data_IF_696794524377
#
_entry.id   IF_696794524377
#
_cell.length_a   1.000
_cell.length_b   1.000
_cell.length_c   1.000
_cell.angle_alpha   90.00
_cell.angle_beta   90.00
_cell.angle_gamma   90.00
#
_symmetry.space_group_name_H-M   'P 1'
#
loop_
_entity.id
_entity.type
_entity.pdbx_description
1 polymer ?
#
# COMPACT_ATOMS: atom_id res chain seq x y z
N UNK A 1 0.33 6.55 12.51
CA UNK A 1 -0.57 7.37 13.32
C UNK A 1 -1.45 6.89 13.92
N UNK A 2 -2.43 5.50 12.86
CA UNK A 2 -3.39 4.94 13.09
C UNK A 2 -3.77 3.95 14.39
N UNK A 3 -2.61 3.56 14.45
CA UNK A 3 -2.51 2.31 15.02
C UNK A 3 -2.19 3.36 16.97
N UNK A 4 -1.53 4.21 17.31
CA UNK A 4 -1.32 5.17 18.04
C UNK A 4 -2.74 5.99 18.18
N UNK A 5 -3.57 6.49 17.45
CA UNK A 5 -5.20 7.29 17.54
C UNK A 5 -5.47 5.96 18.19
N UNK A 6 -5.95 4.94 17.44
CA UNK A 6 -7.05 4.08 17.84
C UNK A 6 -6.36 3.62 19.37
N UNK A 7 -5.12 3.37 20.38
CA UNK A 7 -4.54 2.53 21.46
C UNK A 7 -5.78 3.92 22.44
N UNK A 8 -5.11 5.06 21.81
CA UNK A 8 -5.69 6.29 22.88
C UNK A 8 -7.03 6.44 22.68
N UNK A 9 -8.06 6.79 21.81
CA UNK A 9 -9.05 6.71 21.60
C UNK A 9 -10.29 5.85 22.18
N UNK A 10 -9.48 4.25 21.63
CA UNK A 10 -10.51 2.98 22.23
C UNK A 10 -11.04 3.40 23.71
N UNK A 11 -10.64 3.42 24.48
CA UNK A 11 -10.86 3.90 26.17
C UNK A 11 -12.34 5.08 26.26
N UNK A 12 -12.11 5.41 25.00
CA UNK A 12 -13.67 6.41 25.55
C UNK A 12 -14.79 5.90 24.73
N UNK A 13 -15.19 4.60 24.56
CA UNK A 13 -16.08 3.84 23.94
C UNK A 13 -17.32 5.25 24.06
N UNK A 14 -18.00 5.49 25.22
CA UNK A 14 -19.17 6.51 25.53
C UNK A 14 -19.05 7.39 24.22
N UNK A 15 -18.23 8.81 24.50
CA UNK A 15 -17.62 9.57 23.79
C UNK A 15 -17.66 9.15 22.20
N UNK A 16 -16.53 8.19 21.97
CA UNK A 16 -16.92 7.73 20.81
C UNK A 16 -18.16 7.31 19.84
N UNK A 17 -19.41 6.63 20.07
CA UNK A 17 -20.30 6.49 20.03
C UNK A 17 -21.37 7.75 19.63
N UNK A 18 -21.22 8.62 20.81
CA UNK A 18 -21.51 10.04 20.63
C UNK A 18 -20.99 10.77 19.55
N UNK A 19 -19.69 10.54 18.95
CA UNK A 19 -19.64 11.54 18.31
C UNK A 19 -19.53 10.81 16.39
N UNK A 20 -19.58 9.49 16.61
CA UNK A 20 -18.98 8.90 15.36
C UNK A 20 -20.41 9.25 14.07
N UNK A 21 -21.77 8.94 14.87
CA UNK A 21 -22.96 9.40 14.09
C UNK A 21 -22.85 10.31 13.11
N UNK A 22 -22.38 11.61 13.40
CA UNK A 22 -21.97 12.90 13.16
C UNK A 22 -20.42 13.19 12.49
N UNK A 23 -19.95 12.04 12.15
CA UNK A 23 -18.50 12.39 11.74
C UNK A 23 -18.33 12.27 10.07
N UNK A 24 -19.76 11.71 9.50
CA UNK A 24 -19.43 11.92 8.08
C UNK A 24 -21.12 11.30 7.67
N UNK A 25 -20.90 11.82 6.27
CA UNK A 25 -22.44 11.19 5.81
C UNK A 25 -22.53 9.67 5.67
N UNK A 26 -21.71 8.72 5.59
CA UNK A 26 -22.06 7.43 5.67
C UNK A 26 -22.41 7.24 7.00
N UNK A 27 -21.80 7.68 8.02
CA UNK A 27 -22.36 6.98 9.72
C UNK A 27 -23.32 7.66 10.21
N UNK A 28 -24.17 8.97 9.28
CA UNK A 28 -24.93 9.47 9.05
C UNK A 28 -26.17 8.45 9.03
N UNK A 29 -26.04 8.38 7.36
CA UNK A 29 -27.14 7.10 7.17
C UNK A 29 -26.96 6.21 7.24
N UNK A 30 -25.99 5.13 8.28
CA UNK A 30 -25.91 4.25 8.86
C UNK A 30 -27.07 4.58 10.66
N UNK A 31 -26.78 5.14 10.97
CA UNK A 31 -26.96 5.70 11.83
C UNK A 31 -28.52 5.68 11.89
N UNK A 32 -29.22 5.79 10.85
CA UNK A 32 -30.68 6.43 10.75
C UNK A 32 -31.20 4.93 10.65
N UNK A 33 -30.66 3.71 10.33
CA UNK A 33 -31.11 2.45 9.53
C UNK A 33 -30.94 1.93 11.39
N UNK A 34 -29.73 1.71 11.76
CA UNK A 34 -29.09 1.19 13.48
C UNK A 34 -28.81 2.26 14.22
N UNK A 35 -29.81 2.98 15.18
CA UNK A 35 -29.34 3.85 16.45
C UNK A 35 -27.98 3.12 17.10
N UNK A 36 -27.05 4.25 17.31
CA UNK A 36 -25.66 3.91 17.62
C UNK A 36 -26.09 3.93 19.59
N UNK A 37 -26.37 3.04 20.28
CA UNK A 37 -26.78 3.08 21.69
C UNK A 37 -25.46 2.34 22.41
N UNK A 38 -25.14 1.34 22.69
CA UNK A 38 -24.41 0.63 23.10
C UNK A 38 -23.47 -0.39 22.61
N UNK A 39 -23.34 -0.31 21.20
CA UNK A 39 -22.05 -1.00 20.23
C UNK A 39 -21.18 -0.71 20.76
N UNK A 40 -19.86 -2.24 21.02
CA UNK A 40 -18.54 -1.91 21.20
C UNK A 40 -18.11 -1.24 19.55
N UNK A 41 -17.54 -0.32 20.14
CA UNK A 41 -16.73 0.57 18.99
C UNK A 41 -15.63 -0.39 18.95
N UNK A 42 -14.81 -0.58 17.41
CA UNK A 42 -14.09 -1.58 17.75
C UNK A 42 -12.98 -0.40 15.97
N UNK A 43 -12.07 -1.09 15.72
CA UNK A 43 -11.28 -0.62 14.64
C UNK A 43 -11.04 -1.79 13.75
N UNK A 44 -11.17 -1.91 12.32
CA UNK A 44 -10.90 -2.98 11.74
C UNK A 44 -10.57 -2.14 10.40
N UNK A 45 -9.04 -2.60 9.66
CA UNK A 45 -8.97 -2.12 8.91
C UNK A 45 -9.41 -2.36 7.25
N UNK A 46 -9.96 -1.41 6.85
CA UNK A 46 -10.80 -1.49 5.23
C UNK A 46 -12.25 -1.57 5.74
N UNK A 47 -12.57 -1.51 7.22
CA UNK A 47 -13.85 -2.47 7.37
C UNK A 47 -14.73 -0.91 8.00
N UNK A 48 -16.07 -0.78 7.35
CA UNK A 48 -16.91 0.16 8.09
C UNK A 48 -18.14 -0.33 8.27
N UNK A 49 -18.69 -0.94 9.39
CA UNK A 49 -19.91 -1.92 9.89
C UNK A 49 -20.07 -1.59 10.55
N UNK A 50 -21.78 -1.56 10.80
CA UNK A 50 -22.45 -1.36 12.33
C UNK A 50 -23.73 -2.38 12.27
N UNK A 51 -23.45 -2.51 13.14
CA UNK A 51 -24.56 -4.07 14.02
C UNK A 51 -25.21 -3.47 14.96
N UNK A 52 -26.19 -3.94 15.56
CA UNK A 52 -26.28 -4.08 16.71
C UNK A 52 -25.76 -4.32 17.99
N UNK A 53 -24.73 -4.84 18.33
CA UNK A 53 -23.83 -5.36 19.11
C UNK A 53 -22.39 -4.64 18.95
N UNK A 54 -22.28 -4.87 17.80
CA UNK A 54 -21.00 -3.67 17.44
C UNK A 54 -20.68 -2.63 16.04
N UNK A 55 -19.73 -1.55 16.12
CA UNK A 55 -19.35 -1.01 15.10
C UNK A 55 -17.97 -1.07 14.87
N UNK A 56 -17.71 -0.98 13.97
CA UNK A 56 -16.26 -1.05 13.25
C UNK A 56 -15.58 0.21 12.53
N UNK A 57 -14.90 1.05 12.76
CA UNK A 57 -13.91 2.31 12.07
C UNK A 57 -13.61 1.73 11.35
N UNK A 58 -13.80 2.82 9.98
CA UNK A 58 -12.82 2.28 8.75
C UNK A 58 -11.50 3.48 9.14
N UNK A 59 -10.78 2.93 8.37
CA UNK A 59 -9.12 3.73 8.86
C UNK A 59 -9.48 5.42 9.11
N UNK A 60 -9.74 5.91 8.28
CA UNK A 60 -10.46 7.46 7.86
C UNK A 60 -10.61 7.76 9.42
N UNK A 61 -11.85 7.22 9.67
CA UNK A 61 -12.74 7.62 10.91
C UNK A 61 -12.22 7.28 12.23
N UNK A 62 -10.62 6.74 12.25
CA UNK A 62 -10.14 6.74 13.44
C UNK A 62 -9.24 8.07 13.84
N UNK A 63 -8.37 9.02 12.55
CA UNK A 63 -8.06 10.20 12.90
C UNK A 63 -9.13 10.67 13.23
N UNK A 64 -10.30 11.45 12.50
CA UNK A 64 -11.35 11.79 12.70
C UNK A 64 -12.23 11.98 14.15
N UNK A 65 -12.42 10.54 14.48
CA UNK A 65 -12.79 10.50 16.19
C UNK A 65 -11.55 11.59 16.79
N UNK A 66 -9.74 10.43 16.76
CA UNK A 66 -8.81 11.63 17.12
C UNK A 66 -8.96 13.29 17.66
N UNK A 67 -9.37 13.60 16.48
CA UNK A 67 -9.01 14.80 16.06
C UNK A 67 -10.56 15.58 17.22
N UNK A 68 -11.28 15.03 17.21
CA UNK A 68 -12.73 15.48 17.75
C UNK A 68 -12.29 15.19 19.07
N UNK A 69 -11.84 14.12 19.72
CA UNK A 69 -11.72 13.95 21.24
C UNK A 69 -10.50 15.00 21.49
N UNK A 70 -9.71 15.29 20.91
CA UNK A 70 -8.82 16.47 21.45
C UNK A 70 -8.96 17.32 21.75
N UNK A 71 -10.49 17.90 21.14
CA UNK A 71 -11.23 19.04 21.86
C UNK A 71 -11.67 18.83 23.34
N UNK A 72 -11.85 17.89 24.04
CA UNK A 72 -12.13 17.97 25.18
C UNK A 72 -10.69 17.95 26.14
N UNK A 73 -10.96 18.82 27.07
CA UNK A 73 -10.06 18.58 28.21
C UNK A 73 -9.57 17.83 28.88
N UNK A 74 -10.74 16.57 29.19
CA UNK A 74 -10.58 15.61 29.73
C UNK A 74 -9.72 14.78 28.92
N UNK A 75 -9.93 14.74 28.00
CA UNK A 75 -8.87 13.81 27.32
C UNK A 75 -7.51 14.54 26.85
N UNK A 76 -7.23 15.46 26.93
CA UNK A 76 -5.76 16.27 26.68
C UNK A 76 -5.49 15.89 27.93
N UNK A 77 -5.38 15.66 28.93
CA UNK A 77 -5.68 15.50 30.25
C UNK A 77 -4.97 13.70 30.27
N UNK A 78 -5.60 13.24 29.82
CA UNK A 78 -5.36 11.23 29.98
C UNK A 78 -4.39 11.58 28.97
N UNK A 79 -4.07 12.06 27.82
CA UNK A 79 -3.03 12.03 26.86
C UNK A 79 -1.86 12.86 27.06
N UNK A 80 -1.82 13.53 27.93
CA UNK A 80 -0.75 13.97 28.77
C UNK A 80 0.05 13.08 29.76
N UNK A 81 -0.77 12.82 30.56
CA UNK A 81 -0.42 11.58 31.29
C UNK A 81 0.16 10.47 31.11
N UNK A 82 -0.49 10.27 29.60
CA UNK A 82 0.19 8.73 29.21
C UNK A 82 1.87 9.46 27.62
N UNK A 83 1.21 10.68 27.48
CA UNK A 83 2.59 11.18 26.61
C UNK A 83 2.70 12.43 26.30
N UNK A 84 4.03 13.00 27.81
CA UNK A 84 3.74 14.10 27.92
C UNK A 84 4.73 14.37 26.46
N UNK A 85 5.25 14.23 25.54
CA UNK A 85 6.18 14.02 24.57
C UNK A 85 5.51 13.33 23.68
N UNK A 86 5.32 14.27 22.27
CA UNK A 86 4.89 13.46 20.89
C UNK A 86 5.59 14.13 19.97
N UNK A 87 6.20 13.08 19.31
CA UNK A 87 6.91 13.33 17.81
C UNK A 87 6.24 12.59 16.85
N UNK A 88 6.36 13.45 16.01
CA UNK A 88 5.20 13.19 15.12
C UNK A 88 6.75 13.09 13.12
N UNK A 89 6.52 11.58 13.04
CA UNK A 89 7.96 11.40 11.64
C UNK A 89 7.07 11.61 10.66
N UNK A 90 7.88 12.17 9.46
CA UNK A 90 6.73 12.45 8.52
C UNK A 90 5.51 13.44 8.39
N UNK A 91 6.10 14.14 8.98
CA UNK A 91 4.97 14.97 9.56
C UNK A 91 4.09 15.39 8.28
N UNK A 92 4.59 16.06 7.09
CA UNK A 92 4.09 16.31 5.91
C UNK A 92 2.53 15.57 4.96
N UNK A 93 2.98 14.47 5.95
CA UNK A 93 1.77 13.42 5.06
C UNK A 93 0.80 13.10 6.10
N UNK A 94 0.75 13.71 7.58
CA UNK A 94 -0.20 13.37 8.72
C UNK A 94 -1.30 13.99 7.99
N UNK A 95 -2.47 13.31 8.10
CA UNK A 95 -3.92 13.55 8.25
C UNK A 95 -4.00 15.31 8.74
N UNK A 96 -4.13 16.29 7.79
CA UNK A 96 -4.26 17.89 8.16
C UNK A 96 -5.22 18.35 9.05
N UNK A 97 -6.19 17.70 9.35
CA UNK A 97 -7.59 17.72 10.62
C UNK A 97 -6.81 17.31 12.03
N UNK A 98 -6.17 16.21 11.50
CA UNK A 98 -5.23 15.67 13.14
C UNK A 98 -4.16 16.44 13.51
N UNK A 99 -3.75 16.80 12.22
CA UNK A 99 -2.16 17.82 12.59
C UNK A 99 -2.74 19.13 12.99
N UNK A 100 -3.69 19.75 11.93
CA UNK A 100 -4.61 20.98 12.91
C UNK A 100 -4.40 20.78 14.32
N UNK A 101 -5.20 19.74 14.68
CA UNK A 101 -6.21 19.68 15.88
C UNK A 101 -4.82 19.43 17.54
N UNK A 102 -4.08 18.56 16.66
CA UNK A 102 -2.47 18.53 17.48
C UNK A 102 -2.30 19.93 18.21
N UNK A 103 -1.78 21.10 16.78
CA UNK A 103 -2.03 22.74 17.00
C UNK A 103 -2.60 23.31 17.54
N UNK A 104 -3.71 23.24 17.78
CA UNK A 104 -4.91 23.83 17.93
C UNK A 104 -4.75 23.68 19.74
N UNK A 105 -5.03 22.30 19.89
CA UNK A 105 -5.37 21.92 21.25
C UNK A 105 -4.36 21.17 22.45
N UNK A 106 -2.95 20.96 21.56
CA UNK A 106 -2.12 20.59 22.18
C UNK A 106 -1.15 21.68 22.93
N UNK A 107 -0.77 22.52 21.32
CA UNK A 107 0.17 23.80 21.27
C UNK A 107 -0.56 24.91 21.85
N UNK A 108 -1.46 25.06 21.38
CA UNK A 108 -2.23 26.57 20.96
C UNK A 108 -2.58 26.92 22.59
N UNK A 109 -3.50 25.79 22.96
CA UNK A 109 -4.34 26.09 24.16
C UNK A 109 -3.00 25.74 25.54
N UNK A 110 -1.98 25.29 25.28
CA UNK A 110 -1.02 24.76 26.45
C UNK A 110 -1.25 23.62 27.27
N UNK A 111 -2.11 22.77 26.11
CA UNK A 111 -2.15 21.62 27.53
C UNK A 111 -0.85 20.78 28.48
N UNK A 112 0.10 21.49 27.87
CA UNK A 112 1.47 20.63 28.49
C UNK A 112 2.13 19.64 27.88
N UNK A 113 1.26 19.11 26.99
CA UNK A 113 1.93 18.29 25.91
C UNK A 113 3.05 18.98 24.91
N UNK A 114 4.12 18.32 24.92
CA UNK A 114 5.21 18.68 23.70
C UNK A 114 5.36 18.10 22.76
N UNK A 115 5.16 19.10 21.49
CA UNK A 115 4.83 18.41 20.17
C UNK A 115 5.89 18.43 19.34
N UNK A 116 6.58 17.67 18.81
CA UNK A 116 7.74 17.78 17.81
C UNK A 116 6.82 17.33 16.39
N UNK A 117 7.27 18.14 15.16
CA UNK A 117 7.44 17.62 13.81
C UNK A 117 8.37 17.92 13.38
N UNK A 118 8.93 16.42 13.06
CA UNK A 118 9.72 15.97 11.79
C UNK A 118 9.63 15.71 10.62
N UNK A 119 9.95 16.21 9.42
CA UNK A 119 9.73 15.80 8.05
C UNK A 119 10.15 17.19 7.09
N UNK A 120 9.71 17.36 6.00
CA UNK A 120 9.81 17.92 4.71
C UNK A 120 8.96 18.09 4.40
N UNK A 121 8.10 19.61 4.63
CA UNK A 121 6.67 19.59 3.28
C UNK A 121 7.06 19.78 2.04
N UNK A 122 8.27 19.73 1.23
CA UNK A 122 8.68 19.51 0.03
C UNK A 122 8.80 18.42 -0.46
N UNK A 123 8.74 17.29 0.76
CA UNK A 123 8.88 15.91 0.37
C UNK A 123 7.23 15.37 0.63
N UNK A 124 6.21 16.12 0.97
CA UNK A 124 4.63 15.80 0.80
C UNK A 124 4.16 14.59 -0.53
N UNK A 125 4.11 13.59 -0.69
CA UNK A 125 3.30 12.55 -1.73
C UNK A 125 1.59 12.74 -1.46
N UNK A 126 1.24 12.97 -0.66
CA UNK A 126 -0.40 12.84 -0.50
C UNK A 126 -0.83 14.32 -0.85
N UNK A 127 -2.13 14.20 -1.60
CA UNK A 127 -3.12 14.99 -1.88
C UNK A 127 -3.20 16.48 -0.45
N UNK A 128 -4.57 17.32 -1.44
CA UNK A 128 -5.08 18.30 -0.34
C UNK A 128 -5.00 17.53 1.26
N UNK A 129 -5.41 16.68 1.30
CA UNK A 129 -5.51 16.01 2.62
C UNK A 129 -4.63 16.10 3.70
N UNK A 130 -3.83 15.86 3.08
CA UNK A 130 -2.53 16.04 4.11
C UNK A 130 -1.81 17.32 4.33
N UNK A 131 -1.32 17.44 5.88
CA UNK A 131 -1.05 18.61 6.57
C UNK A 131 0.03 19.67 5.76
N UNK A 132 0.80 19.02 4.87
CA UNK A 132 2.01 20.03 4.69
C UNK A 132 2.74 20.81 5.21
N UNK A 133 2.36 21.61 4.99
CA UNK A 133 3.17 23.06 6.04
C UNK A 133 2.55 22.97 7.16
N UNK A 134 3.28 22.80 8.50
CA UNK A 134 2.95 23.59 9.89
C UNK A 134 2.95 24.80 10.02
N UNK A 135 2.08 25.46 10.88
CA UNK A 135 1.81 27.17 11.07
C UNK A 135 1.17 26.72 12.23
N UNK A 136 1.98 27.80 13.07
CA UNK A 136 0.75 28.03 14.34
C UNK A 136 0.52 29.60 14.50
N UNK A 137 -0.75 30.05 15.21
CA UNK A 137 -1.18 31.80 15.03
C UNK A 137 -0.44 32.16 15.75
N UNK A 138 -0.32 31.75 16.56
CA UNK A 138 0.78 31.96 17.97
C UNK A 138 2.49 32.57 18.55
N UNK A 139 2.95 31.38 17.20
CA UNK A 139 4.34 31.52 17.06
C UNK A 139 4.81 30.72 18.31
N UNK A 140 4.12 29.66 19.02
CA UNK A 140 4.39 28.55 19.85
C UNK A 140 5.76 27.50 19.24
N UNK A 141 5.41 27.42 18.02
CA UNK A 141 5.99 26.58 17.20
C UNK A 141 7.53 26.72 16.89
N UNK A 142 8.75 26.48 17.14
CA UNK A 142 9.55 26.53 16.83
C UNK A 142 10.39 25.87 15.81
N UNK A 143 10.72 26.29 14.79
CA UNK A 143 11.11 25.91 13.23
C UNK A 143 12.74 25.38 13.55
N UNK A 144 13.54 24.14 13.24
CA UNK A 144 14.70 24.04 13.39
C UNK A 144 15.45 23.00 12.31
N UNK A 145 15.98 24.44 11.43
CA UNK A 145 16.53 23.69 10.02
C UNK A 145 17.44 23.04 10.25
N UNK A 146 17.63 22.12 9.71
CA UNK A 146 18.99 20.66 9.13
C UNK A 146 19.71 21.48 7.74
N UNK A 147 20.36 22.11 8.00
CA UNK A 147 20.98 22.42 6.81
C UNK A 147 22.06 21.62 6.47
N UNK A 148 22.62 20.67 6.96
CA UNK A 148 23.79 19.77 6.63
C UNK A 148 22.81 18.30 5.59
N UNK A 149 23.61 18.27 4.67
CA UNK A 149 23.08 17.02 3.79
C UNK A 149 24.04 16.08 3.52
N UNK A 150 23.87 14.74 4.40
CA UNK A 150 24.88 13.26 4.45
C UNK A 150 24.83 12.47 3.32
N UNK A 151 23.82 12.88 2.99
CA UNK A 151 23.82 11.97 1.58
C UNK A 151 24.34 12.19 0.57
N UNK A 152 24.38 13.47 -0.23
CA UNK A 152 24.64 13.72 -1.60
C UNK A 152 25.58 14.66 -1.83
N UNK A 153 26.31 14.34 -2.40
CA UNK A 153 27.89 14.77 -3.19
C UNK A 153 27.61 16.44 -3.27
N UNK A 154 28.51 16.91 -3.73
CA UNK A 154 28.70 18.61 -3.50
C UNK A 154 27.89 19.30 -5.14
N UNK A 155 27.89 18.56 -6.00
CA UNK A 155 27.17 19.24 -7.17
C UNK A 155 25.80 18.85 -7.31
N UNK A 156 25.40 17.63 -6.42
CA UNK A 156 23.80 17.46 -6.18
C UNK A 156 23.24 18.18 -5.01
N UNK A 157 24.54 18.38 -4.13
CA UNK A 157 23.22 19.29 -3.26
C UNK A 157 23.25 21.17 -3.98
N UNK A 158 24.21 21.76 -4.60
CA UNK A 158 24.20 22.69 -5.91
C UNK A 158 23.16 22.69 -6.54
N UNK A 159 22.81 22.20 -7.27
CA UNK A 159 21.73 21.83 -7.87
C UNK A 159 20.16 21.75 -6.98
N UNK A 160 20.27 21.44 -5.75
CA UNK A 160 19.18 21.24 -4.82
C UNK A 160 18.99 22.34 -4.10
N UNK A 161 20.02 22.97 -3.78
CA UNK A 161 20.07 24.64 -3.54
C UNK A 161 19.19 25.33 -4.17
N UNK A 162 19.02 25.05 -5.63
CA UNK A 162 18.98 25.90 -6.63
C UNK A 162 17.18 25.87 -6.99
N UNK A 163 16.86 24.44 -6.69
CA UNK A 163 15.77 24.04 -6.53
C UNK A 163 15.01 24.93 -5.74
N UNK A 164 15.22 24.76 -4.44
CA UNK A 164 14.78 24.36 -3.17
C UNK A 164 15.99 25.90 -2.51
N UNK A 165 15.16 27.28 -2.29
CA UNK A 165 16.22 28.44 -2.18
C UNK A 165 15.64 28.95 -0.33
N UNK A 166 15.01 28.37 0.06
CA UNK A 166 14.44 28.70 1.68
C UNK A 166 15.32 27.56 2.45
N UNK A 167 15.57 26.67 2.24
CA UNK A 167 16.53 25.67 2.99
C UNK A 167 17.87 25.38 2.36
N UNK A 168 18.56 26.59 2.18
CA UNK A 168 19.76 25.84 1.57
C UNK A 168 20.63 25.15 2.62
N UNK A 169 21.37 23.77 1.93
CA UNK A 169 21.95 22.76 2.65
C UNK A 169 23.61 22.68 2.26
N UNK A 170 24.64 22.21 3.24
CA UNK A 170 25.71 21.87 2.91
C UNK A 170 26.49 20.84 3.22
N UNK A 171 27.01 20.70 1.49
CA UNK A 171 27.59 19.56 1.43
C UNK A 171 28.68 18.92 2.67
N UNK A 172 28.19 17.72 3.17
CA UNK A 172 29.19 17.16 4.14
C UNK A 172 30.52 16.80 3.91
N UNK A 173 31.04 16.30 2.76
CA UNK A 173 32.43 16.07 2.01
C UNK A 173 32.45 17.41 0.47
N UNK A 174 33.07 18.31 1.09
CA UNK A 174 33.41 19.43 0.12
C UNK A 174 34.00 18.74 -1.51
N UNK A 175 34.89 17.68 -1.56
CA UNK A 175 36.03 17.27 -2.17
C UNK A 175 34.62 15.89 -2.76
N UNK A 176 33.50 15.84 -2.67
CA UNK A 176 33.04 14.55 -3.54
C UNK A 176 32.42 15.89 -4.58
N UNK A 177 32.00 14.86 -5.55
CA UNK A 177 32.00 15.48 -6.98
C UNK A 177 30.56 15.33 -7.38
N UNK A 178 30.20 14.35 -7.34
CA UNK A 178 28.73 13.98 -8.14
C UNK A 178 28.30 13.84 -9.47
N UNK A 179 27.11 13.90 -9.65
CA UNK A 179 27.08 14.10 -11.38
C UNK A 179 25.50 13.73 -11.37
N UNK A 180 25.03 14.86 -12.32
CA UNK A 180 23.40 14.70 -12.37
C UNK A 180 23.67 14.95 -13.62
N UNK A 181 22.60 13.84 -14.73
CA UNK A 181 22.18 14.19 -16.15
C UNK A 181 21.11 13.85 -15.94
N UNK A 182 20.23 15.17 -17.37
CA UNK A 182 18.90 15.04 -17.29
C UNK A 182 19.09 14.57 -18.69
N UNK A 183 17.68 13.93 -19.21
CA UNK A 183 17.51 13.24 -20.32
C UNK A 183 15.70 13.86 -20.35
N UNK A 184 15.74 13.63 -21.86
CA UNK A 184 14.44 14.61 -22.17
C UNK A 184 14.02 14.06 -23.62
N UNK A 185 12.68 14.30 -23.79
CA UNK A 185 12.17 13.60 -25.04
C UNK A 185 11.51 14.95 -26.10
N UNK A 186 12.31 16.13 -26.08
CA UNK A 186 11.77 17.02 -26.76
C UNK A 186 11.73 16.84 -27.80
N UNK A 187 12.69 16.09 -28.61
CA UNK A 187 12.99 15.38 -30.25
C UNK A 187 12.06 14.79 -30.64
N UNK A 188 11.28 14.53 -29.65
CA UNK A 188 10.56 13.21 -30.35
C UNK A 188 8.91 14.30 -31.18
N UNK A 189 8.48 13.89 -32.42
CA UNK A 189 7.51 14.85 -32.85
C UNK A 189 5.94 14.06 -32.88
N UNK A 190 6.11 13.08 -32.67
CA UNK A 190 5.18 12.05 -32.61
C UNK A 190 3.82 12.25 -31.57
N UNK A 191 2.86 11.46 -31.92
CA UNK A 191 1.78 12.21 -30.95
C UNK A 191 1.92 11.67 -29.32
N UNK A 192 1.54 12.94 -28.56
CA UNK A 192 2.05 12.75 -27.15
C UNK A 192 0.46 12.20 -26.52
N UNK A 193 0.21 11.61 -25.38
CA UNK A 193 -0.88 11.17 -24.67
C UNK A 193 -1.93 12.02 -24.17
N UNK A 194 -2.93 12.76 -24.59
CA UNK A 194 -3.84 13.60 -24.21
C UNK A 194 -4.40 13.52 -22.69
N UNK A 195 -4.82 12.39 -22.60
CA UNK A 195 -5.51 12.30 -21.35
C UNK A 195 -4.70 12.78 -19.93
N UNK A 196 -5.89 13.19 -19.33
CA UNK A 196 -5.68 13.49 -17.72
C UNK A 196 -4.22 13.99 -17.10
N UNK A 197 -3.75 13.12 -16.21
CA UNK A 197 -2.52 13.61 -15.93
C UNK A 197 -1.60 13.24 -16.70
N UNK A 198 -1.79 12.50 -17.94
CA UNK A 198 -0.83 11.95 -18.66
C UNK A 198 -0.58 13.20 -19.98
N UNK A 199 -1.29 14.20 -19.46
CA UNK A 199 -1.23 15.07 -20.95
C UNK A 199 -0.28 15.34 -21.57
N UNK A 200 1.14 15.28 -22.04
CA UNK A 200 2.35 15.82 -22.68
C UNK A 200 3.35 14.32 -22.59
N UNK A 201 2.53 13.57 -21.80
CA UNK A 201 3.95 12.53 -21.94
C UNK A 201 4.25 11.46 -23.14
N UNK A 202 4.75 10.34 -22.91
CA UNK A 202 5.03 9.43 -24.62
C UNK A 202 4.27 8.13 -24.32
N UNK A 203 3.88 8.06 -25.67
CA UNK A 203 3.17 6.68 -25.57
C UNK A 203 3.92 5.64 -24.92
N UNK A 204 3.31 4.54 -24.61
CA UNK A 204 3.87 4.02 -22.85
C UNK A 204 4.76 2.77 -24.12
N UNK A 205 4.39 2.52 -24.68
CA UNK A 205 6.05 1.68 -26.18
C UNK A 205 6.91 2.71 -26.38
N UNK A 206 6.77 3.84 -27.04
CA UNK A 206 7.86 4.65 -27.32
C UNK A 206 8.91 5.37 -25.76
N UNK A 207 7.85 5.78 -24.59
CA UNK A 207 8.79 5.95 -23.67
C UNK A 207 9.66 4.58 -22.94
N UNK A 208 9.03 3.32 -23.08
CA UNK A 208 9.92 1.82 -22.66
C UNK A 208 11.25 2.22 -23.67
N UNK A 209 11.47 2.38 -25.23
CA UNK A 209 12.44 2.47 -26.01
C UNK A 209 13.36 3.66 -25.25
N UNK A 210 13.19 4.76 -24.80
CA UNK A 210 13.91 5.90 -24.19
C UNK A 210 14.49 5.38 -23.08
N UNK A 211 13.65 4.50 -21.94
CA UNK A 211 13.91 4.08 -20.92
C UNK A 211 15.04 3.30 -20.71
N UNK A 212 15.22 2.52 -21.92
CA UNK A 212 15.78 1.50 -22.60
C UNK A 212 16.98 2.02 -22.61
N UNK A 213 17.29 3.13 -23.59
CA UNK A 213 18.34 4.01 -24.45
C UNK A 213 18.97 4.74 -22.80
N UNK A 214 18.32 5.03 -22.52
CA UNK A 214 19.02 5.78 -21.40
C UNK A 214 19.92 5.10 -20.27
N UNK A 215 18.96 3.59 -20.19
CA UNK A 215 19.62 2.81 -18.97
C UNK A 215 21.08 2.03 -20.38
N UNK A 216 20.87 1.83 -20.99
CA UNK A 216 22.24 1.55 -21.89
C UNK A 216 23.21 2.52 -21.75
N UNK A 217 22.50 4.19 -21.98
CA UNK A 217 23.95 5.13 -21.76
C UNK A 217 24.37 5.07 -20.08
N UNK A 218 23.56 4.88 -19.54
CA UNK A 218 24.15 5.05 -17.90
C UNK A 218 25.02 3.66 -17.59
N UNK A 219 24.87 2.65 -18.60
CA UNK A 219 25.85 1.61 -18.42
C UNK A 219 26.88 2.05 -18.66
N UNK A 220 26.79 2.60 -20.18
CA UNK A 220 28.49 2.94 -20.91
C UNK A 220 29.10 3.91 -19.94
N UNK A 221 28.33 5.05 -18.93
CA UNK A 221 28.77 5.92 -18.08
C UNK A 221 29.65 5.28 -16.92
N UNK A 222 29.20 3.91 -16.56
CA UNK A 222 29.71 3.08 -15.39
C UNK A 222 28.61 2.94 -14.85
N UNK A 223 27.71 3.43 -15.14
CA UNK A 223 26.54 2.57 -13.81
C UNK A 223 26.37 1.02 -13.55
N UNK A 224 25.89 1.22 -12.09
CA UNK A 224 25.45 -0.26 -12.37
C UNK A 224 24.54 -0.67 -11.78
N UNK A 225 23.49 -1.00 -12.92
CA UNK A 225 22.11 -1.05 -12.58
C UNK A 225 21.86 -2.42 -12.50
N UNK A 226 22.78 -3.46 -12.22
CA UNK A 226 22.36 -4.91 -11.99
C UNK A 226 22.11 -4.54 -10.21
N UNK A 227 23.25 -3.96 -9.58
CA UNK A 227 22.85 -3.66 -8.26
C UNK A 227 21.88 -3.09 -7.34
N UNK A 228 20.84 -3.83 -6.72
CA UNK A 228 20.16 -2.55 -6.32
C UNK A 228 20.46 -2.33 -5.24
N UNK A 229 21.82 -2.04 -3.83
CA UNK A 229 21.88 -1.44 -3.12
C UNK A 229 23.04 -0.35 -3.83
N UNK A 230 23.41 -0.57 -4.67
CA UNK A 230 23.79 0.22 -5.57
C UNK A 230 23.39 1.45 -6.37
N UNK A 231 21.91 1.18 -6.96
CA UNK A 231 21.47 1.52 -8.33
C UNK A 231 19.98 1.81 -7.71
N UNK A 232 19.24 2.99 -7.58
CA UNK A 232 17.73 2.66 -7.41
C UNK A 232 16.82 3.66 -8.61
N UNK A 233 16.55 3.04 -9.11
CA UNK A 233 15.06 3.52 -10.16
C UNK A 233 13.95 3.64 -9.79
N UNK A 234 13.90 4.65 -10.15
CA UNK A 234 12.07 5.48 -9.50
C UNK A 234 11.47 5.61 -10.46
N UNK A 235 10.10 5.77 -10.09
CA UNK A 235 8.94 5.61 -11.61
C UNK A 235 8.04 6.46 -10.36
N UNK A 236 7.11 7.54 -11.14
CA UNK A 236 6.01 8.04 -10.48
C UNK A 236 5.19 7.58 -10.73
N UNK A 237 4.91 6.49 -11.65
CA UNK A 237 3.48 5.25 -11.09
C UNK A 237 3.72 3.79 -11.40
N UNK A 238 2.81 3.47 -10.52
CA UNK A 238 2.81 1.56 -10.56
C UNK A 238 2.82 1.02 -11.72
N UNK A 239 1.51 1.83 -12.78
CA UNK A 239 1.98 1.31 -14.01
C UNK A 239 3.13 1.22 -14.85
N UNK A 240 4.42 2.50 -14.51
CA UNK A 240 5.31 1.79 -15.16
C UNK A 240 6.23 0.75 -14.74
N UNK A 241 6.26 1.05 -13.12
CA UNK A 241 6.75 0.01 -12.67
C UNK A 241 6.27 -1.29 -13.12
N UNK A 242 4.99 -1.65 -13.12
CA UNK A 242 4.51 -3.19 -13.65
C UNK A 242 5.49 -3.41 -15.00
N UNK A 243 5.12 -2.54 -15.56
CA UNK A 243 5.77 -2.59 -16.80
C UNK A 243 7.02 -3.17 -17.24
N UNK A 244 8.05 -2.05 -16.37
CA UNK A 244 9.72 -2.59 -16.28
C UNK A 244 9.64 -3.90 -15.49
N UNK A 245 8.95 -4.62 -14.72
CA UNK A 245 9.26 -5.36 -13.71
C UNK A 245 8.35 -6.70 -14.36
N UNK A 246 7.80 -6.49 -15.60
CA UNK A 246 7.43 -7.75 -15.84
C UNK A 246 5.77 -8.09 -15.96
N UNK A 247 4.98 -7.46 -14.83
CA UNK A 247 3.77 -7.76 -14.25
C UNK A 247 2.90 -7.02 -14.72
N UNK A 248 2.79 -6.30 -15.91
CA UNK A 248 2.02 -4.96 -16.67
C UNK A 248 0.44 -6.17 -16.87
N UNK A 249 0.38 -7.21 -17.44
CA UNK A 249 -0.41 -7.85 -17.69
C UNK A 249 -1.35 -8.25 -16.06
N UNK A 250 -0.72 -8.63 -15.38
CA UNK A 250 -1.22 -9.12 -13.62
C UNK A 250 -1.74 -7.33 -13.15
N UNK A 251 -1.40 -6.04 -13.85
CA UNK A 251 -1.80 -4.67 -13.17
C UNK A 251 -2.88 -4.27 -14.05
N UNK A 252 -3.11 -4.79 -15.15
CA UNK A 252 -3.86 -4.41 -15.94
C UNK A 252 -5.26 -5.21 -15.68
N UNK A 253 -5.22 -6.18 -15.26
CA UNK A 253 -6.18 -6.43 -14.39
C UNK A 253 -6.93 -6.16 -13.54
N UNK A 254 -6.46 -5.12 -12.63
CA UNK A 254 -6.85 -4.49 -10.95
C UNK A 254 -7.05 -3.09 -11.41
N UNK A 255 -8.32 -2.74 -11.18
CA UNK A 255 -8.34 -1.10 -11.23
C UNK A 255 -7.61 -0.48 -10.17
N UNK A 256 -7.35 -1.01 -8.83
CA UNK A 256 -6.22 -0.18 -7.82
C UNK A 256 -5.12 -1.71 -7.43
N UNK A 257 -4.40 -0.39 -7.78
CA UNK A 257 -2.65 -1.17 -7.21
C UNK A 257 -3.06 -2.19 -5.35
N UNK A 258 -3.53 -1.25 -4.95
CA UNK A 258 -3.34 -2.25 -3.45
C UNK A 258 -4.02 -3.33 -3.36
N UNK A 259 -5.00 -4.02 -4.69
CA UNK A 259 -5.68 -5.24 -4.63
C UNK A 259 -4.22 -6.13 -4.96
N UNK A 260 -3.18 -5.91 -5.78
CA UNK A 260 -1.85 -7.02 -5.65
C UNK A 260 -0.87 -6.49 -5.08
N UNK A 261 -0.67 -4.91 -4.54
CA UNK A 261 0.50 -4.52 -4.09
C UNK A 261 0.44 -4.71 -2.14
N UNK A 262 -0.82 -4.42 -1.80
CA UNK A 262 -1.14 -4.53 -0.65
C UNK A 262 -2.01 -6.01 -0.31
N UNK A 263 -2.15 -6.81 -1.63
CA UNK A 263 -2.61 -8.37 -1.25
C UNK A 263 -3.73 -8.24 -0.82
N UNK A 264 -4.60 -7.20 -1.07
CA UNK A 264 -6.16 -6.89 -0.83
C UNK A 264 -6.94 -8.00 -1.40
N UNK A 265 -6.37 -8.33 -2.53
CA UNK A 265 -7.61 -9.60 -3.74
C UNK A 265 -7.16 -10.73 -3.32
N UNK A 266 -8.31 -11.84 -2.60
CA UNK A 266 -7.99 -13.00 -2.39
C UNK A 266 -6.89 -14.25 -2.40
N UNK A 267 -7.09 -13.72 -4.70
CA UNK A 267 -5.88 -14.77 -4.93
C UNK A 267 -4.79 -14.24 -4.82
N UNK A 268 -4.41 -13.33 -5.20
CA UNK A 268 -3.17 -12.52 -4.95
C UNK A 268 -2.62 -12.84 -3.43
N UNK A 269 -3.14 -12.78 -2.06
CA UNK A 269 -3.03 -12.81 -0.97
C UNK A 269 -2.47 -14.32 -0.79
N UNK A 270 -3.37 -15.77 -1.54
CA UNK A 270 -3.30 -17.05 -1.05
C UNK A 270 -1.72 -17.44 -2.06
N UNK A 271 -2.00 -16.54 -3.57
CA UNK A 271 -0.60 -17.50 -4.20
C UNK A 271 0.72 -16.74 -3.58
N UNK A 272 0.78 -15.71 -2.84
CA UNK A 272 1.88 -14.94 -2.04
C UNK A 272 2.08 -15.13 -1.07
N UNK A 273 1.40 -15.67 0.00
CA UNK A 273 1.52 -15.70 1.32
C UNK A 273 1.52 -17.45 1.43
N UNK A 274 0.62 -17.83 0.65
CA UNK A 274 0.58 -19.54 1.19
C UNK A 274 0.96 -20.23 0.13
N UNK A 275 1.12 -20.02 -1.07
CA UNK A 275 1.45 -20.75 -2.49
C UNK A 275 2.79 -21.20 -2.85
N UNK A 276 3.18 -19.73 -3.28
CA UNK A 276 4.47 -19.88 -3.14
C UNK A 276 5.49 -20.13 -2.37
N UNK A 277 4.90 -19.61 -1.17
CA UNK A 277 6.04 -20.42 0.27
C UNK A 277 6.07 -21.89 0.08
N UNK A 278 4.92 -22.25 0.28
CA UNK A 278 4.68 -23.53 0.03
C UNK A 278 5.62 -24.39 -0.86
N UNK A 279 5.59 -24.15 -2.01
CA UNK A 279 6.82 -24.38 -3.06
C UNK A 279 7.73 -24.28 -2.68
N UNK A 280 8.29 -23.03 -2.60
CA UNK A 280 9.67 -22.87 -2.38
C UNK A 280 10.54 -23.66 -1.22
N UNK A 281 9.60 -23.77 0.11
CA UNK A 281 9.57 -24.60 0.85
C UNK A 281 10.18 -26.38 0.69
N UNK A 282 8.96 -27.04 -0.23
CA UNK A 282 8.89 -27.91 -0.51
C UNK A 282 10.05 -28.55 -0.97
N UNK A 283 10.52 -27.34 -2.75
CA UNK A 283 11.82 -27.61 -3.67
C UNK A 283 13.05 -27.47 -2.53
N UNK A 284 12.85 -26.95 -1.41
CA UNK A 284 14.28 -26.62 -0.42
C UNK A 284 14.02 -27.92 0.40
N UNK A 285 13.38 -28.73 0.39
CA UNK A 285 12.66 -30.08 1.05
C UNK A 285 12.62 -29.48 2.56
N UNK A 286 12.93 -28.53 2.89
CA UNK A 286 11.72 -27.37 4.49
C UNK A 286 10.16 -27.98 4.55
N UNK A 287 9.91 -29.17 4.74
CA UNK A 287 8.33 -29.83 5.23
C UNK A 287 8.00 -29.37 6.24
N UNK A 288 8.63 -29.10 7.49
CA UNK A 288 8.35 -28.16 8.37
C UNK A 288 7.73 -27.09 7.95
N UNK A 289 8.35 -26.20 7.44
CA UNK A 289 7.76 -24.73 7.18
C UNK A 289 6.58 -25.46 5.94
N UNK A 290 6.57 -26.02 4.99
CA UNK A 290 5.09 -26.27 4.03
C UNK A 290 4.16 -26.58 5.17
N UNK A 291 3.97 -27.59 6.29
CA UNK A 291 3.02 -27.77 7.17
C UNK A 291 2.52 -26.35 7.97
N UNK A 292 3.78 -25.43 8.07
CA UNK A 292 3.42 -24.33 9.26
C UNK A 292 2.68 -23.55 7.86
N UNK A 293 3.00 -23.44 7.17
CA UNK A 293 2.28 -22.29 6.06
C UNK A 293 0.88 -22.82 5.75
N UNK A 294 0.68 -23.98 5.42
CA UNK A 294 -0.41 -24.58 5.07
C UNK A 294 -1.44 -24.33 6.09
N UNK A 295 -1.17 -24.76 7.43
CA UNK A 295 -1.95 -24.91 8.69
C UNK A 295 -2.23 -26.28 8.83
N UNK A 296 -3.84 -26.32 9.80
CA UNK A 296 -4.01 -27.62 10.50
C UNK A 296 -5.03 -27.59 9.40
N UNK A 297 -6.02 -26.52 7.97
CA UNK A 297 -6.95 -26.98 7.25
C UNK A 297 -6.50 -27.89 6.10
N UNK A 298 -5.36 -28.48 5.97
CA UNK A 298 -5.14 -29.49 4.57
C UNK A 298 -4.90 -30.86 5.12
N UNK A 299 -5.57 -31.55 4.50
CA UNK A 299 -5.64 -33.69 5.00
C UNK A 299 -3.83 -33.81 5.45
N UNK A 300 -4.09 -34.16 6.03
CA UNK A 300 -2.91 -34.65 6.97
C UNK A 300 -2.48 -35.56 6.20
N UNK A 301 -0.97 -35.96 6.48
CA UNK A 301 -0.45 -37.16 5.78
C UNK A 301 -0.97 -38.21 6.90
N UNK A 302 -1.99 -39.18 6.29
CA UNK A 302 -2.38 -40.47 7.28
C UNK A 302 -1.62 -41.63 6.85
N UNK A 303 -1.03 -41.85 5.96
CA UNK A 303 -0.05 -42.61 5.95
C UNK A 303 1.08 -42.42 4.73
N UNK A 304 2.42 -43.08 4.47
CA UNK A 304 3.23 -43.40 3.32
C UNK A 304 2.65 -43.10 2.08
N UNK A 305 1.93 -43.42 1.73
CA UNK A 305 1.47 -43.51 0.87
C UNK A 305 0.89 -41.87 0.18
N UNK A 306 0.40 -41.20 0.86
CA UNK A 306 0.35 -39.88 0.79
C UNK A 306 1.43 -38.80 0.57
N UNK A 307 2.80 -39.39 0.96
CA UNK A 307 3.99 -38.51 0.82
C UNK A 307 4.20 -38.43 -0.82
N UNK A 308 3.98 -39.96 -1.11
CA UNK A 308 3.91 -39.87 -2.83
C UNK A 308 3.06 -39.40 -3.41
N UNK A 309 1.96 -38.74 -3.02
CA UNK A 309 0.86 -37.91 -3.64
C UNK A 309 1.46 -36.67 -3.48
N UNK A 310 2.06 -36.06 -2.12
CA UNK A 310 2.30 -34.67 -2.13
C UNK A 310 3.31 -34.20 -3.30
N UNK A 311 4.32 -34.89 -3.05
CA UNK A 311 5.72 -35.12 -3.98
C UNK A 311 4.87 -34.97 -4.87
N UNK A 312 4.33 -35.83 -6.04
CA UNK A 312 3.99 -35.49 -7.28
C UNK A 312 2.87 -34.04 -7.48
N UNK A 313 2.08 -34.10 -6.44
CA UNK A 313 1.53 -32.98 -6.80
C UNK A 313 2.51 -31.10 -7.00
N UNK A 314 3.19 -31.41 -5.68
CA UNK A 314 3.98 -30.29 -5.50
C UNK A 314 5.04 -30.11 -7.23
N UNK A 315 5.77 -31.20 -7.82
CA UNK A 315 6.31 -30.99 -8.69
C UNK A 315 5.55 -30.77 -9.85
N UNK A 316 4.27 -30.97 -9.92
CA UNK A 316 3.59 -31.17 -10.96
C UNK A 316 2.97 -29.28 -10.96
N UNK A 317 2.71 -28.77 -9.52
CA UNK A 317 2.52 -27.64 -9.55
C UNK A 317 4.03 -26.49 -9.85
N UNK A 318 4.90 -26.99 -9.45
CA UNK A 318 6.48 -26.35 -9.56
C UNK A 318 6.85 -26.30 -11.34
N UNK A 319 6.45 -27.29 -11.95
CA UNK A 319 6.54 -27.35 -13.08
C UNK A 319 5.76 -26.44 -14.08
N UNK A 320 4.15 -26.71 -13.84
CA UNK A 320 3.13 -25.63 -14.40
C UNK A 320 3.10 -24.25 -14.12
N UNK A 321 3.46 -23.78 -12.97
CA UNK A 321 3.56 -22.63 -12.99
C UNK A 321 3.90 -21.38 -13.60
N UNK A 322 5.22 -21.99 -14.45
CA UNK A 322 5.72 -21.26 -15.50
C UNK A 322 5.59 -20.99 -16.88
N UNK A 323 4.23 -22.08 -17.19
CA UNK A 323 3.63 -22.05 -18.37
C UNK A 323 2.25 -21.89 -18.61
N UNK A 324 1.73 -22.14 -17.20
CA UNK A 324 0.42 -22.12 -17.23
C UNK A 324 -0.77 -20.71 -16.95
N UNK A 325 -1.57 -20.81 -17.32
CA UNK A 325 -2.60 -19.63 -17.09
C UNK A 325 -3.01 -20.11 -15.45
N UNK A 326 -2.97 -18.53 -15.01
CA UNK A 326 -3.85 -18.53 -13.26
C UNK A 326 -4.92 -19.63 -13.08
N UNK A 327 -5.93 -19.67 -14.56
CA UNK A 327 -7.06 -20.66 -14.06
C UNK A 327 -6.75 -22.03 -14.38
N UNK A 328 -5.66 -22.53 -15.01
CA UNK A 328 -5.03 -23.56 -15.38
C UNK A 328 -4.62 -24.31 -13.73
N UNK A 329 -3.96 -23.59 -13.60
CA UNK A 329 -3.11 -23.65 -12.02
C UNK A 329 -4.17 -23.87 -11.10
N UNK A 330 -4.97 -22.87 -11.01
CA UNK A 330 -6.34 -22.85 -10.06
C UNK A 330 -7.29 -24.70 -10.20
N UNK A 331 -7.63 -24.85 -11.30
CA UNK A 331 -7.88 -26.59 -11.83
C UNK A 331 -6.69 -27.41 -11.30
N UNK A 332 -5.38 -27.18 -11.32
CA UNK A 332 -4.76 -28.28 -10.94
C UNK A 332 -4.62 -28.57 -9.14
N UNK A 333 -4.70 -27.28 -8.51
CA UNK A 333 -5.11 -27.02 -7.02
C UNK A 333 -5.75 -27.86 -6.51
N UNK A 334 -7.66 -27.54 -7.46
CA UNK A 334 -8.88 -28.34 -6.94
C UNK A 334 -8.68 -29.36 -7.19
N UNK A 335 -8.45 -30.05 -8.39
CA UNK A 335 -8.49 -31.34 -8.89
C UNK A 335 -7.28 -32.53 -7.95
N UNK A 336 -6.71 -32.04 -7.56
CA UNK A 336 -5.51 -32.71 -6.83
C UNK A 336 -6.24 -33.48 -5.38
N UNK A 337 -7.23 -32.26 -4.67
CA UNK A 337 -7.33 -32.45 -3.40
C UNK A 337 -6.48 -32.78 -2.45
N UNK A 338 -5.29 -32.12 -2.49
CA UNK A 338 -4.69 -32.09 -1.80
C UNK A 338 -4.33 -30.63 -0.82
N UNK A 339 -4.56 -29.37 -1.45
CA UNK A 339 -4.27 -28.00 -1.21
C UNK A 339 -6.11 -28.05 -1.12
N UNK A 340 -6.42 -26.95 -0.31
CA UNK A 340 -7.36 -26.88 -0.12
C UNK A 340 -7.73 -25.05 -0.45
N UNK A 341 -8.61 -24.37 -1.44
CA UNK A 341 -8.42 -22.77 -1.36
C UNK A 341 -9.04 -22.51 -0.21
N UNK A 342 -9.10 -20.97 0.58
CA UNK A 342 -9.35 -20.53 1.15
C UNK A 342 -10.69 -20.16 1.02
N UNK A 343 -11.48 -20.36 1.93
CA UNK A 343 -12.94 -19.78 1.97
C UNK A 343 -13.72 -18.17 1.06
N UNK A 344 -12.29 -17.15 1.12
CA UNK A 344 -12.69 -16.28 0.50
C UNK A 344 -12.62 -16.65 -0.86
N UNK A 345 -11.36 -17.36 -1.30
CA UNK A 345 -11.78 -17.92 -2.91
C UNK A 345 -12.77 -18.55 -3.46
N UNK A 346 -13.09 -19.92 -2.75
CA UNK A 346 -14.22 -20.29 -2.62
C UNK A 346 -15.55 -19.74 -3.08
N UNK A 347 -15.76 -18.02 -2.13
CA UNK A 347 -16.51 -17.28 -2.15
C UNK A 347 -17.08 -16.75 -3.71
N UNK A 348 -15.28 -15.86 -3.77
CA UNK A 348 -15.52 -15.17 -5.42
C UNK A 348 -15.95 -16.17 -6.14
N UNK A 349 -15.33 -17.76 -6.48
CA UNK A 349 -15.86 -18.88 -7.57
C UNK A 349 -17.20 -19.16 -7.43
N UNK A 350 -17.79 -19.10 -6.23
CA UNK A 350 -19.70 -19.72 -6.42
C UNK A 350 -20.26 -17.68 -6.84
N UNK A 351 -19.52 -16.74 -6.54
CA UNK A 351 -20.15 -15.27 -6.70
C UNK A 351 -19.74 -15.75 -8.66
N UNK A 352 -18.69 -15.67 -8.88
CA UNK A 352 -18.69 -16.08 -10.18
C UNK A 352 -18.93 -16.77 -11.23
N UNK A 353 -19.55 -17.93 -10.70
CA UNK A 353 -20.51 -19.11 -11.35
C UNK A 353 -21.98 -18.41 -11.58
N UNK A 354 -22.25 -17.65 -10.38
CA UNK A 354 -23.69 -17.40 -10.47
C UNK A 354 -23.63 -16.31 -11.24
N UNK A 355 -22.67 -14.84 -11.18
CA UNK A 355 -22.61 -14.33 -12.19
C UNK A 355 -22.73 -14.89 -14.12
N UNK A 356 -21.93 -16.10 -14.21
CA UNK A 356 -21.90 -16.06 -15.63
C UNK A 356 -23.00 -17.09 -16.17
N UNK A 357 -24.27 -17.86 -15.03
CA UNK A 357 -25.10 -18.15 -15.41
C UNK A 357 -26.26 -17.22 -15.46
N UNK A 358 -25.89 -15.61 -14.93
CA UNK A 358 -26.82 -14.34 -15.15
C UNK A 358 -27.14 -14.51 -16.79
N UNK A 359 -28.43 -14.27 -17.43
CA UNK A 359 -28.27 -13.29 -19.25
C UNK A 359 -27.55 -12.06 -18.85
N UNK A 360 -27.28 -11.32 -20.14
CA UNK A 360 -27.01 -10.27 -20.24
C UNK A 360 -27.84 -9.23 -19.52
N UNK A 361 -29.11 -9.42 -19.72
CA UNK A 361 -30.19 -8.13 -18.95
C UNK A 361 -30.33 -8.36 -17.61
N UNK A 362 -29.77 -9.38 -17.07
CA UNK A 362 -29.76 -9.63 -15.59
C UNK A 362 -29.14 -9.03 -14.96
N UNK A 363 -27.48 -8.98 -15.90
CA UNK A 363 -26.49 -8.55 -15.29
C UNK A 363 -26.39 -6.91 -14.68
N UNK A 364 -25.69 -6.65 -13.57
CA UNK A 364 -25.34 -5.44 -12.66
C UNK A 364 -24.59 -4.71 -13.84
N UNK A 365 -24.11 -3.55 -13.95
CA UNK A 365 -22.36 -3.16 -14.12
C UNK A 365 -21.67 -3.53 -13.00
N UNK A 366 -22.00 -3.81 -11.82
CA UNK A 366 -20.86 -4.54 -11.09
C UNK A 366 -20.77 -5.96 -11.29
N UNK A 367 -21.53 -6.60 -11.97
CA UNK A 367 -21.64 -7.97 -11.94
C UNK A 367 -20.24 -8.11 -13.38
N UNK A 368 -21.20 -7.28 -14.63
CA UNK A 368 -19.78 -6.32 -15.81
C UNK A 368 -18.44 -6.38 -15.24
N UNK A 369 -18.21 -5.80 -14.13
CA UNK A 369 -16.89 -5.15 -14.03
C UNK A 369 -16.00 -6.16 -13.70
N UNK A 370 -16.93 -6.81 -12.32
CA UNK A 370 -16.62 -8.55 -11.87
C UNK A 370 -16.33 -9.36 -12.54
N UNK A 371 -16.93 -10.18 -13.30
CA UNK A 371 -16.84 -10.69 -14.71
C UNK A 371 -15.29 -10.65 -15.24
N UNK A 372 -15.07 -9.79 -15.63
CA UNK A 372 -14.48 -9.04 -16.81
C UNK A 372 -13.27 -8.89 -15.86
N UNK A 373 -13.13 -8.68 -14.73
CA UNK A 373 -11.10 -8.74 -14.14
C UNK A 373 -11.31 -9.64 -13.71
N UNK A 374 -12.45 -10.85 -13.44
CA UNK A 374 -11.86 -12.00 -13.21
C UNK A 374 -11.30 -13.08 -14.29
N UNK A 375 -12.47 -12.83 -15.93
CA UNK A 375 -12.17 -13.61 -16.91
C UNK A 375 -10.57 -12.94 -17.38
N UNK A 376 -10.28 -11.51 -17.21
CA UNK A 376 -8.69 -11.18 -17.75
C UNK A 376 -7.91 -11.52 -16.76
N UNK A 377 -8.14 -11.71 -15.70
CA UNK A 377 -7.31 -12.60 -14.51
C UNK A 377 -6.77 -13.69 -14.40
N UNK A 378 -7.89 -14.68 -14.41
CA UNK A 378 -7.65 -16.23 -14.80
C UNK A 378 -6.93 -16.27 -15.99
N UNK A 379 -7.35 -15.32 -17.07
CA UNK A 379 -6.21 -15.92 -18.34
C UNK A 379 -5.12 -15.56 -18.42
N UNK A 380 -4.46 -14.61 -17.69
CA UNK A 380 -3.16 -14.31 -17.59
C UNK A 380 -2.28 -15.39 -17.50
N UNK A 381 -0.90 -15.27 -18.18
CA UNK A 381 0.18 -16.24 -17.68
C UNK A 381 0.36 -16.50 -15.90
N UNK A 382 0.79 -17.48 -15.29
CA UNK A 382 0.97 -17.19 -13.60
C UNK A 382 2.17 -16.57 -13.44
N UNK A 383 3.29 -16.62 -14.32
CA UNK A 383 4.74 -16.09 -13.93
C UNK A 383 5.15 -14.82 -13.17
N UNK A 384 3.87 -13.29 -13.43
CA UNK A 384 3.81 -12.22 -13.27
C UNK A 384 4.25 -12.51 -11.13
N UNK A 385 3.31 -13.29 -11.46
CA UNK A 385 3.29 -13.27 -9.65
C UNK A 385 4.45 -13.62 -8.61
N UNK A 386 5.39 -14.26 -9.82
CA UNK A 386 6.77 -14.43 -8.99
C UNK A 386 7.87 -13.22 -9.11
N UNK A 387 7.37 -12.17 -10.21
CA UNK A 387 8.10 -11.44 -10.12
C UNK A 387 7.38 -10.05 -9.13
N UNK A 388 6.32 -9.95 -8.48
CA UNK A 388 5.45 -9.05 -7.42
C UNK A 388 6.49 -9.61 -6.22
N UNK A 389 6.78 -11.00 -6.14
CA UNK A 389 7.47 -11.83 -4.53
C UNK A 389 8.86 -10.92 -4.94
N UNK A 390 10.09 -10.13 -5.64
CA UNK A 390 11.17 -10.26 -5.24
C UNK A 390 11.54 -9.02 -4.32
N UNK A 391 12.36 -9.07 -3.62
CA UNK A 391 12.65 -8.25 -2.22
C UNK A 391 12.72 -7.07 -2.49
N UNK A 392 12.96 -6.56 -3.64
CA UNK A 392 13.39 -5.03 -4.18
C UNK A 392 12.04 -4.04 -4.48
N UNK A 393 10.55 -5.28 -4.83
CA UNK A 393 9.70 -4.38 -4.86
C UNK A 393 8.73 -4.68 -3.29
N UNK A 394 9.20 -4.76 -2.54
CA UNK A 394 8.13 -5.01 -1.23
C UNK A 394 8.98 -4.03 -0.17
N UNK A 395 10.04 -3.73 -0.49
CA UNK A 395 10.84 -3.11 0.75
C UNK A 395 10.77 -1.11 0.68
N UNK A 396 10.10 -0.75 -0.05
CA UNK A 396 9.97 0.49 -0.49
C UNK A 396 8.36 1.63 -0.14
N UNK A 397 7.23 0.84 0.45
CA UNK A 397 6.49 1.58 0.88
C UNK A 397 6.68 1.23 2.62
N UNK A 398 6.98 2.40 3.36
CA UNK A 398 7.34 2.64 4.86
C UNK A 398 5.66 1.93 5.20
N UNK A 399 5.22 1.60 5.93
CA UNK A 399 3.45 1.45 6.53
C UNK A 399 3.35 2.96 7.43
#
# INVERSE_FOLDING_TARGET
>A
IHAFCWELIQPFQANLRNIIGNINKKWREKSKTIPINNQKVKYDFGVMKLTETELFLHHDDVTQCMSLLLQLPKFQKYLKSKFPIIFIDEYQDTDRYLANSFINYLIENNSGVLVGFFGDHWQKIYGKDACGLVNSPSGKIVEIEKNANFRSDKNIVACLNRIRDELPQNECDPNSKGIIKIFHSNNWNGERQTANHWKGDLPTEIAKEYIDQIKRRMRQDGWDLSNSEKTKILFLTNNLIATEQGFKNLADCFKYPDDYLKKSDPYIKFFLDVLEPSILAFNEKNFGNVFQILGQKNPHLKCQSDKGKWTKHFDELTNIRQTSTVQTFLNKITEANILSLPNSILKLETKFEEIITKTQKEKTDKDIEFQSKYLAFKAISYEPYRVCRRPSFLRECPD
#
